data_IF_231950831414
#
_entry.id   IF_231950831414
#
_cell.length_a   1.000
_cell.length_b   1.000
_cell.length_c   1.000
_cell.angle_alpha   90.00
_cell.angle_beta   90.00
_cell.angle_gamma   90.00
#
_symmetry.space_group_name_H-M   'P 1'
#
loop_
_entity.id
_entity.type
_entity.pdbx_description
1 polymer ?
#
# COMPACT_ATOMS: atom_id res chain seq x y z
N UNK A 1 5.96 32.79 19.92
CA UNK A 1 5.57 31.23 19.19
C UNK A 1 7.14 31.19 18.20
N UNK A 2 7.59 30.09 18.87
CA UNK A 2 9.13 29.47 17.88
C UNK A 2 8.71 29.54 16.29
N UNK A 3 9.34 30.47 15.28
CA UNK A 3 9.23 30.02 14.36
C UNK A 3 9.56 28.77 13.59
N UNK A 4 8.65 28.03 13.20
CA UNK A 4 9.23 26.54 12.50
C UNK A 4 10.42 26.60 11.81
N UNK A 5 11.31 25.78 11.73
CA UNK A 5 12.47 25.80 10.76
C UNK A 5 12.25 25.42 9.56
N UNK A 6 12.32 26.13 8.43
CA UNK A 6 12.25 25.68 7.08
C UNK A 6 12.82 24.23 7.03
N UNK A 7 14.26 24.55 7.35
CA UNK A 7 15.35 23.10 7.30
C UNK A 7 14.45 22.00 8.08
N UNK A 8 13.87 22.11 9.23
CA UNK A 8 13.39 20.66 9.56
C UNK A 8 12.42 20.23 9.02
N UNK A 9 11.63 20.90 8.62
CA UNK A 9 10.22 21.06 7.85
C UNK A 9 10.76 20.14 6.15
N UNK A 10 11.41 20.68 5.59
CA UNK A 10 12.14 20.31 4.61
C UNK A 10 12.57 18.50 4.97
N UNK A 11 13.62 18.48 6.19
CA UNK A 11 14.37 16.86 6.17
C UNK A 11 13.13 16.16 6.54
N UNK A 12 12.36 16.55 7.46
CA UNK A 12 11.40 15.38 7.84
C UNK A 12 10.48 15.05 6.56
N UNK A 13 10.50 15.95 5.26
CA UNK A 13 9.73 15.85 4.46
C UNK A 13 10.72 14.85 3.48
N UNK A 14 11.49 14.90 3.25
CA UNK A 14 12.68 13.99 2.88
C UNK A 14 12.76 12.64 3.54
N UNK A 15 12.46 12.79 5.10
CA UNK A 15 12.77 11.41 5.95
C UNK A 15 11.18 10.75 5.32
N UNK A 16 10.28 11.34 5.34
CA UNK A 16 9.00 10.84 5.34
C UNK A 16 8.65 10.26 3.85
N UNK A 17 9.50 10.41 2.45
CA UNK A 17 9.24 10.28 1.41
C UNK A 17 10.39 8.73 1.20
N UNK A 18 11.34 8.88 1.92
CA UNK A 18 12.28 7.52 1.98
C UNK A 18 11.59 6.69 2.55
N UNK A 19 10.67 7.12 3.72
CA UNK A 19 9.56 6.03 4.66
C UNK A 19 8.41 5.52 3.80
N UNK A 20 8.52 6.26 2.63
CA UNK A 20 6.87 5.98 1.68
C UNK A 20 7.43 4.79 0.87
N UNK A 21 8.89 5.24 0.45
CA UNK A 21 9.70 4.90 -0.87
C UNK A 21 10.17 2.96 0.25
N UNK A 22 10.23 3.00 0.98
CA UNK A 22 10.63 1.65 2.27
C UNK A 22 9.57 1.14 1.87
N UNK A 23 8.53 1.57 2.67
CA UNK A 23 7.11 1.24 2.73
C UNK A 23 6.44 0.20 1.20
N UNK A 24 6.22 0.97 0.46
CA UNK A 24 5.60 0.24 -1.13
C UNK A 24 6.75 -0.48 -1.31
N UNK A 25 7.98 -0.76 -0.92
CA UNK A 25 9.31 -1.60 -1.74
C UNK A 25 8.78 -2.62 -0.93
N UNK A 26 8.41 -2.43 0.17
CA UNK A 26 7.95 -3.62 1.41
C UNK A 26 6.70 -4.71 0.61
N UNK A 27 6.06 -4.02 0.17
CA UNK A 27 4.76 -4.30 -0.74
C UNK A 27 4.81 -5.37 -1.51
N UNK A 28 5.71 -4.87 -2.43
CA UNK A 28 6.81 -5.62 -3.91
C UNK A 28 7.57 -6.46 -3.32
N UNK A 29 8.14 -6.68 -2.26
CA UNK A 29 9.07 -7.81 -1.63
C UNK A 29 7.91 -8.84 -1.12
N UNK A 30 6.83 -8.98 -0.67
CA UNK A 30 5.69 -9.43 0.12
C UNK A 30 5.14 -10.40 -1.42
N UNK A 31 5.09 -9.31 -2.60
CA UNK A 31 4.41 -9.98 -3.62
C UNK A 31 5.31 -11.09 -4.11
N UNK A 32 6.33 -10.68 -4.44
CA UNK A 32 7.69 -11.41 -5.10
C UNK A 32 7.86 -12.70 -3.97
N UNK A 33 7.65 -12.90 -2.28
CA UNK A 33 8.11 -13.53 -1.87
C UNK A 33 6.86 -14.92 -1.46
N UNK A 34 5.51 -14.22 -1.92
CA UNK A 34 4.48 -14.66 -1.82
C UNK A 34 3.72 -14.73 -0.38
N UNK A 35 4.35 -13.97 0.34
CA UNK A 35 4.01 -13.70 1.68
C UNK A 35 3.49 -12.25 2.03
N UNK A 36 2.55 -12.28 2.38
CA UNK A 36 1.36 -11.50 2.11
C UNK A 36 0.92 -10.64 3.42
N UNK A 37 1.34 -11.69 4.43
CA UNK A 37 1.55 -11.08 5.82
C UNK A 37 1.78 -9.86 6.33
N UNK A 38 2.94 -9.15 5.72
CA UNK A 38 3.31 -7.78 6.02
C UNK A 38 2.50 -6.35 5.13
N UNK A 39 1.21 -6.69 4.26
CA UNK A 39 0.74 -6.11 3.42
C UNK A 39 -0.12 -4.95 3.82
N UNK A 40 -0.97 -5.90 5.08
CA UNK A 40 -1.53 -4.58 5.83
C UNK A 40 -1.24 -3.52 6.74
N UNK A 41 -0.09 -3.97 7.56
CA UNK A 41 1.20 -3.26 7.89
C UNK A 41 1.53 -2.06 7.12
N UNK A 42 1.96 -2.64 6.29
CA UNK A 42 2.62 -1.34 4.84
C UNK A 42 1.59 -0.51 4.68
N UNK A 43 0.69 -0.78 4.33
CA UNK A 43 -0.55 0.09 3.75
C UNK A 43 -0.96 1.59 4.82
N UNK A 44 -1.35 0.89 5.61
CA UNK A 44 -1.29 1.58 7.39
C UNK A 44 -0.47 2.48 7.62
N UNK A 45 1.01 2.12 7.46
CA UNK A 45 2.08 3.10 7.43
C UNK A 45 1.98 3.79 6.13
N UNK A 46 1.88 3.47 4.70
CA UNK A 46 1.59 4.34 3.70
C UNK A 46 0.83 5.41 3.85
N UNK A 47 -0.69 5.31 4.16
CA UNK A 47 -1.59 6.08 4.67
C UNK A 47 -0.92 6.93 5.93
N UNK A 48 -0.34 6.53 7.02
CA UNK A 48 -0.23 7.55 8.04
C UNK A 48 0.93 8.74 7.45
N UNK A 49 2.17 8.07 6.65
CA UNK A 49 3.35 8.45 6.34
C UNK A 49 2.44 9.79 5.48
N UNK A 50 2.03 9.18 4.40
CA UNK A 50 0.85 10.32 3.11
C UNK A 50 0.39 11.24 3.64
N UNK A 51 0.08 11.27 5.03
CA UNK A 51 -0.44 12.36 6.08
C UNK A 51 0.50 12.95 6.15
N UNK A 52 1.33 12.51 6.83
CA UNK A 52 2.27 13.33 7.79
C UNK A 52 3.02 14.22 6.34
N UNK A 53 3.12 13.53 5.22
CA UNK A 53 3.68 14.68 4.27
C UNK A 53 2.80 15.61 3.88
N UNK A 54 1.78 15.63 3.60
CA UNK A 54 0.46 16.25 3.39
C UNK A 54 0.64 17.39 4.74
N UNK A 55 0.29 17.12 5.86
CA UNK A 55 0.54 18.14 6.78
C UNK A 55 1.58 19.34 7.44
N UNK A 56 3.15 18.46 6.34
CA UNK A 56 4.52 19.20 6.35
C UNK A 56 4.26 20.07 5.51
N UNK A 57 3.67 19.71 4.31
CA UNK A 57 3.89 20.65 3.09
C UNK A 57 2.76 22.01 3.14
N UNK A 58 1.12 21.60 4.21
CA UNK A 58 1.10 21.99 4.27
C UNK A 58 1.25 23.41 5.17
N UNK A 59 2.76 23.37 6.17
CA UNK A 59 3.23 24.34 7.28
C UNK A 59 3.99 24.82 6.29
N UNK A 60 4.61 24.68 5.23
CA UNK A 60 5.57 25.26 4.22
C UNK A 60 5.40 25.50 2.85
N UNK A 61 4.19 26.11 2.38
CA UNK A 61 3.74 25.70 1.18
C UNK A 61 4.77 26.27 0.07
N UNK A 62 5.74 26.55 0.31
CA UNK A 62 7.01 26.96 -0.54
C UNK A 62 8.03 25.77 -1.15
N UNK A 63 7.72 24.56 -0.21
CA UNK A 63 7.94 23.18 -0.59
C UNK A 63 7.32 23.18 -1.69
N UNK A 64 6.41 23.10 -2.44
CA UNK A 64 5.24 22.45 -3.57
C UNK A 64 5.89 23.57 -4.57
N UNK A 65 7.20 24.89 -4.29
CA UNK A 65 7.44 25.35 -5.49
C UNK A 65 8.44 25.50 -5.85
N UNK A 66 9.00 25.74 -7.29
CA UNK A 66 10.14 25.96 -8.04
C UNK A 66 11.04 24.24 -7.76
N UNK A 67 12.24 23.86 -8.01
CA UNK A 67 12.77 22.98 -8.52
C UNK A 67 12.87 22.07 -6.45
N UNK A 68 12.74 22.28 -5.53
CA UNK A 68 12.50 21.69 -4.49
C UNK A 68 10.95 20.95 -4.51
N UNK A 69 9.76 21.64 -5.38
CA UNK A 69 8.50 21.23 -5.45
C UNK A 69 8.32 20.60 -6.41
N UNK A 70 9.19 20.39 -7.34
CA UNK A 70 9.05 19.35 -8.66
C UNK A 70 9.43 18.09 -8.42
N UNK A 71 10.82 18.09 -7.26
CA UNK A 71 11.24 17.21 -6.68
C UNK A 71 10.86 16.04 -6.14
N UNK A 72 9.75 16.76 -4.58
CA UNK A 72 9.20 16.17 -4.30
C UNK A 72 7.71 15.49 -4.92
N UNK A 73 7.50 16.27 -5.71
CA UNK A 73 6.23 15.48 -6.84
C UNK A 73 6.52 14.48 -7.78
N UNK A 74 7.55 14.46 -8.41
CA UNK A 74 8.08 13.70 -9.07
C UNK A 74 8.24 12.47 -8.04
N UNK A 75 8.89 11.97 -7.21
CA UNK A 75 8.64 11.37 -6.34
C UNK A 75 7.44 10.74 -5.57
N UNK A 76 6.35 11.37 -5.39
CA UNK A 76 5.04 11.43 -4.86
C UNK A 76 4.70 10.52 -6.25
N UNK A 77 4.82 10.88 -7.50
CA UNK A 77 4.19 10.58 -9.00
C UNK A 77 4.84 9.49 -8.92
N UNK A 78 5.96 8.96 -8.61
CA UNK A 78 6.76 7.76 -8.87
C UNK A 78 6.39 6.64 -7.47
N UNK A 79 6.23 6.91 -6.11
CA UNK A 79 5.36 5.83 -5.70
C UNK A 79 4.02 6.07 -6.13
N UNK A 80 3.08 7.07 -6.33
CA UNK A 80 1.84 6.60 -6.39
C UNK A 80 1.71 5.35 -7.88
N UNK A 81 2.44 5.61 -8.98
CA UNK A 81 2.41 4.81 -10.31
C UNK A 81 2.54 3.37 -9.75
N UNK A 82 3.69 2.99 -8.70
CA UNK A 82 3.71 1.52 -8.17
C UNK A 82 3.02 1.20 -7.15
N UNK A 83 2.27 2.48 -6.73
CA UNK A 83 1.19 1.79 -5.59
C UNK A 83 -0.03 1.14 -6.68
N UNK A 84 -0.55 1.63 -7.78
CA UNK A 84 -1.24 1.76 -8.77
C UNK A 84 -1.01 0.49 -9.24
N UNK A 85 0.44 -0.33 -9.43
CA UNK A 85 0.59 -1.76 -10.16
C UNK A 85 -0.02 -2.40 -9.26
N UNK A 86 0.39 -1.92 -7.53
CA UNK A 86 0.21 -2.80 -6.18
C UNK A 86 -1.33 -3.38 -6.54
N UNK A 87 -2.18 -2.21 -6.59
CA UNK A 87 -3.40 -2.50 -6.50
C UNK A 87 -4.02 -3.59 -7.56
N UNK A 88 -3.54 -3.21 -8.88
CA UNK A 88 -3.83 -4.15 -9.85
C UNK A 88 -3.46 -5.50 -9.75
N UNK A 89 -2.49 -5.33 -8.76
CA UNK A 89 -2.05 -7.07 -8.11
C UNK A 89 -2.89 -7.44 -7.45
N UNK A 90 -2.84 -7.05 -6.44
CA UNK A 90 -4.29 -7.53 -5.25
C UNK A 90 -5.39 -7.48 -6.17
N UNK A 91 -6.07 -6.74 -6.78
CA UNK A 91 -7.41 -7.07 -7.86
C UNK A 91 -7.30 -8.73 -8.82
N UNK A 92 -6.12 -8.53 -9.14
CA UNK A 92 -5.97 -9.94 -9.94
C UNK A 92 -5.87 -10.65 -8.61
N UNK A 93 -5.37 -11.18 -7.54
CA UNK A 93 -5.38 -12.09 -6.59
C UNK A 93 -6.34 -12.51 -6.13
N UNK A 94 -7.31 -11.15 -5.96
CA UNK A 94 -8.32 -11.24 -5.15
C UNK A 94 -9.46 -12.15 -6.11
N UNK A 95 -9.68 -11.55 -7.39
CA UNK A 95 -10.54 -12.19 -8.49
C UNK A 95 -9.42 -13.91 -9.00
N UNK A 96 -8.96 -14.11 -8.22
CA UNK A 96 -7.94 -15.54 -8.50
C UNK A 96 -8.48 -16.81 -7.22
N UNK A 97 -8.87 -15.57 -5.94
CA UNK A 97 -9.12 -16.30 -4.79
C UNK A 97 -11.01 -16.49 -4.99
N UNK A 98 -11.31 -15.78 -5.47
CA UNK A 98 -12.81 -15.63 -5.24
C UNK A 98 -12.99 -16.92 -6.52
N UNK A 99 -12.33 -16.77 -7.51
CA UNK A 99 -12.72 -18.04 -8.69
C UNK A 99 -12.57 -19.41 -8.18
N UNK A 100 -11.70 -19.64 -7.20
CA UNK A 100 -11.07 -20.84 -6.12
C UNK A 100 -12.22 -20.95 -5.52
N UNK A 101 -12.68 -19.87 -4.57
CA UNK A 101 -14.05 -20.08 -4.22
C UNK A 101 -14.92 -20.40 -4.41
N UNK A 102 -15.75 -20.57 -5.64
CA UNK A 102 -16.66 -20.78 -6.93
C UNK A 102 -16.65 -21.64 -6.93
N UNK A 103 -15.44 -22.33 -7.69
CA UNK A 103 -14.40 -23.82 -7.66
C UNK A 103 -15.11 -24.54 -6.66
N UNK A 104 -14.62 -24.13 -5.72
CA UNK A 104 -14.84 -24.73 -4.18
C UNK A 104 -16.24 -25.09 -4.01
N UNK A 105 -17.22 -24.22 -4.12
CA UNK A 105 -18.37 -24.20 -3.83
C UNK A 105 -19.33 -24.79 -4.70
N UNK A 106 -18.60 -25.02 -6.31
CA UNK A 106 -19.60 -25.85 -7.01
C UNK A 106 -18.76 -27.30 -6.62
N UNK A 107 -17.41 -27.62 -6.24
CA UNK A 107 -17.44 -28.88 -5.62
C UNK A 107 -18.41 -29.45 -4.10
N UNK A 108 -18.52 -28.33 -3.20
CA UNK A 108 -19.18 -28.46 -2.13
C UNK A 108 -20.72 -29.13 -2.66
N UNK A 109 -21.37 -29.16 -3.79
CA UNK A 109 -22.35 -29.20 -3.82
C UNK A 109 -22.31 -31.04 -4.28
N UNK A 110 -21.05 -31.73 -4.81
CA UNK A 110 -21.00 -33.03 -4.62
C UNK A 110 -20.58 -33.60 -3.45
N UNK A 111 -21.05 -35.08 -3.37
CA UNK A 111 -21.15 -36.19 -2.51
C UNK A 111 -19.74 -35.83 -1.71
N UNK A 112 -18.74 -35.21 -2.45
CA UNK A 112 -17.30 -35.39 -2.23
C UNK A 112 -16.53 -34.12 -1.98
N UNK A 113 -17.32 -32.91 -1.87
CA UNK A 113 -17.28 -32.02 -1.58
C UNK A 113 -17.20 -31.35 -0.38
N UNK A 114 -18.32 -32.08 0.02
CA UNK A 114 -18.66 -31.76 1.94
C UNK A 114 -17.85 -31.65 2.91
N UNK A 115 -16.94 -32.36 2.43
CA UNK A 115 -15.65 -32.71 3.78
C UNK A 115 -14.74 -31.42 3.64
N UNK A 116 -14.68 -30.28 2.20
CA UNK A 116 -13.66 -29.58 2.00
C UNK A 116 -14.14 -28.06 2.54
N UNK A 117 -15.18 -28.26 2.80
CA UNK A 117 -16.18 -27.47 3.03
C UNK A 117 -15.83 -26.00 4.02
N UNK A 118 -14.89 -26.57 4.87
CA UNK A 118 -14.22 -25.97 6.18
C UNK A 118 -13.51 -24.74 5.08
N UNK A 119 -12.55 -25.20 4.44
CA UNK A 119 -11.08 -24.57 3.99
C UNK A 119 -11.41 -23.38 3.18
N UNK A 120 -12.55 -23.78 3.04
CA UNK A 120 -13.33 -22.20 1.83
C UNK A 120 -13.95 -20.88 2.98
N UNK A 121 -13.44 -21.07 3.66
CA UNK A 121 -13.62 -20.25 5.31
C UNK A 121 -12.48 -19.31 5.18
N UNK A 122 -11.36 -20.03 5.19
CA UNK A 122 -9.89 -19.04 5.49
C UNK A 122 -9.91 -18.28 4.37
N UNK A 123 -10.31 -18.36 2.94
CA UNK A 123 -10.00 -17.48 2.19
C UNK A 123 -11.44 -16.03 2.08
N UNK A 124 -12.18 -16.13 2.48
CA UNK A 124 -13.17 -14.99 2.71
C UNK A 124 -12.61 -13.90 3.57
N UNK A 125 -11.61 -13.94 4.11
CA UNK A 125 -10.70 -12.72 4.93
C UNK A 125 -9.59 -11.90 4.04
N UNK A 126 -8.92 -12.80 3.39
CA UNK A 126 -8.51 -12.28 1.94
C UNK A 126 -8.95 -11.36 1.04
N UNK A 127 -8.30 -9.51 1.46
CA UNK A 127 -8.91 -8.56 0.71
C UNK A 127 -8.06 -8.14 -0.49
#
# INVERSE_FOLDING_TARGET
MIPVDRDVIRARVGSALVELERSTESVNVAFRTHDHAPIDAAIDDQRRITHEITVLLDSDPSLREGDIGEHIARRLRHIQLVREEQIKYLRGYNAAIGNRLRTIARYKASPLGRQAASHAVLFEDIR
#
